data_IF_754103280758
#
_entry.id   IF_754103280758
#
_cell.length_a   1.000
_cell.length_b   1.000
_cell.length_c   1.000
_cell.angle_alpha   90.00
_cell.angle_beta   90.00
_cell.angle_gamma   90.00
#
_symmetry.space_group_name_H-M   'P 1'
#
loop_
_entity.id
_entity.type
_entity.pdbx_description
1 polymer ?
#
# COMPACT_ATOMS: atom_id res chain seq x y z
N UNK A 1 36.41 15.81 -6.90
CA UNK A 1 35.39 16.49 -7.59
C UNK A 1 34.04 16.89 -6.59
N UNK A 2 33.74 17.73 -5.59
CA UNK A 2 32.77 17.62 -4.56
C UNK A 2 32.09 18.55 -5.11
N UNK A 3 30.86 17.97 -5.11
CA UNK A 3 29.59 18.20 -5.47
C UNK A 3 28.62 19.21 -4.44
N UNK A 4 28.15 20.22 -4.73
CA UNK A 4 27.99 21.12 -2.77
C UNK A 4 26.46 20.76 -2.37
N UNK A 5 26.39 20.50 -1.41
CA UNK A 5 25.39 20.35 0.04
C UNK A 5 24.60 21.65 -0.35
N UNK A 6 23.37 21.64 -0.89
CA UNK A 6 22.32 22.58 -0.97
C UNK A 6 21.67 22.54 0.36
N UNK A 7 21.45 23.82 1.36
CA UNK A 7 20.82 23.72 2.46
C UNK A 7 19.10 23.38 2.97
N UNK A 8 19.29 22.46 3.25
CA UNK A 8 17.15 22.83 3.85
C UNK A 8 16.94 24.12 4.28
N UNK A 9 16.46 24.77 3.97
CA UNK A 9 15.95 26.12 5.00
C UNK A 9 15.30 25.69 5.81
N UNK A 10 15.70 26.28 6.95
CA UNK A 10 14.53 26.30 8.52
C UNK A 10 13.90 26.97 8.13
N UNK A 11 12.74 27.03 8.10
CA UNK A 11 11.67 27.97 7.99
C UNK A 11 10.98 28.88 9.30
N UNK A 12 11.01 29.69 9.58
CA UNK A 12 10.55 30.16 11.21
C UNK A 12 9.27 29.71 11.49
N UNK A 13 9.55 29.23 12.86
CA UNK A 13 8.22 28.90 13.40
C UNK A 13 6.82 30.13 13.97
N UNK A 14 6.86 31.03 13.01
CA UNK A 14 5.91 32.07 13.90
C UNK A 14 4.87 32.54 12.82
N UNK A 15 4.94 31.87 12.16
CA UNK A 15 3.53 31.86 11.43
C UNK A 15 2.16 31.26 11.00
N UNK A 16 1.79 30.13 12.04
CA UNK A 16 0.23 29.53 12.07
C UNK A 16 -0.40 29.99 13.08
N UNK A 17 -1.07 30.91 12.89
CA UNK A 17 -2.43 31.33 13.63
C UNK A 17 -2.92 32.13 12.52
N UNK A 18 -3.51 31.47 11.60
CA UNK A 18 -4.49 31.40 10.54
C UNK A 18 -5.21 30.04 10.03
N UNK A 19 -5.89 29.71 10.79
CA UNK A 19 -6.46 28.49 10.02
C UNK A 19 -6.79 28.27 8.78
N UNK A 20 -6.34 27.99 7.54
CA UNK A 20 -6.65 28.17 6.49
C UNK A 20 -7.98 26.78 6.11
N UNK A 21 -9.30 27.89 5.88
CA UNK A 21 -10.11 27.54 5.30
C UNK A 21 -10.16 26.69 3.98
N UNK A 22 -10.16 25.52 3.52
CA UNK A 22 -10.09 25.30 1.90
C UNK A 22 -10.91 26.23 0.89
N UNK A 23 -10.06 26.50 -0.02
CA UNK A 23 -10.60 27.70 -0.58
C UNK A 23 -12.12 26.86 -1.84
N UNK A 24 -12.18 25.77 -1.73
CA UNK A 24 -13.13 25.20 -2.84
C UNK A 24 -14.17 24.26 -2.39
N UNK A 25 -15.46 24.24 -2.84
CA UNK A 25 -16.10 23.10 -2.74
C UNK A 25 -15.51 21.82 -2.59
N UNK A 26 -16.46 21.49 -1.57
CA UNK A 26 -15.90 19.45 -1.46
C UNK A 26 -16.65 18.51 -1.80
N UNK A 27 -16.55 18.27 -3.25
CA UNK A 27 -17.00 17.33 -3.67
C UNK A 27 -16.61 15.60 -3.29
N UNK A 28 -17.67 15.01 -2.60
CA UNK A 28 -17.10 13.57 -2.29
C UNK A 28 -17.31 12.63 -3.34
N UNK A 29 -16.64 11.93 -3.59
CA UNK A 29 -16.84 10.92 -4.68
C UNK A 29 -18.17 10.00 -4.33
N UNK A 30 -18.97 9.54 -5.29
CA UNK A 30 -19.96 8.57 -4.97
C UNK A 30 -19.24 6.75 -4.40
N UNK A 31 -20.68 6.16 -4.57
CA UNK A 31 -20.32 4.28 -4.05
C UNK A 31 -19.87 3.97 -5.15
N UNK A 32 -19.59 4.88 -6.48
CA UNK A 32 -19.27 3.49 -7.50
C UNK A 32 -17.57 3.92 -8.22
N UNK A 33 -17.28 4.40 -6.88
CA UNK A 33 -15.47 4.84 -7.92
C UNK A 33 -15.00 3.08 -7.13
N UNK A 34 -14.42 2.61 -7.68
CA UNK A 34 -13.60 1.77 -7.45
C UNK A 34 -12.34 1.51 -6.96
N UNK A 35 -11.68 3.11 -7.01
CA UNK A 35 -10.60 3.26 -6.68
C UNK A 35 -9.35 3.80 -5.51
N UNK A 36 -11.13 3.75 -4.63
CA UNK A 36 -10.89 4.56 -3.23
C UNK A 36 -9.63 5.42 -2.73
N UNK A 37 -10.25 6.40 -3.82
CA UNK A 37 -8.91 7.67 -3.17
C UNK A 37 -9.57 8.70 -2.64
N UNK A 38 -9.61 9.01 -1.68
CA UNK A 38 -9.64 10.72 -1.20
C UNK A 38 -9.64 11.31 -1.79
N UNK A 39 -10.95 11.98 -2.12
CA UNK A 39 -10.74 12.78 -3.27
C UNK A 39 -11.59 14.40 -2.66
N UNK A 40 -10.91 15.71 -2.52
CA UNK A 40 -11.71 16.50 -2.85
C UNK A 40 -12.25 16.33 -4.55
N UNK A 41 -13.18 16.22 -4.98
CA UNK A 41 -13.54 15.57 -6.08
C UNK A 41 -13.72 16.54 -6.92
N UNK A 42 -13.54 16.60 -8.20
CA UNK A 42 -13.97 17.34 -9.41
C UNK A 42 -15.43 17.07 -9.31
N UNK A 43 -16.12 18.29 -10.12
CA UNK A 43 -17.57 18.26 -10.50
C UNK A 43 -17.74 17.05 -11.64
N UNK A 44 -19.07 16.34 -11.42
CA UNK A 44 -19.14 15.46 -12.02
C UNK A 44 -18.71 15.57 -14.12
N UNK A 45 -19.63 17.00 -14.64
CA UNK A 45 -19.33 17.49 -15.33
C UNK A 45 -17.64 17.52 -16.26
N UNK A 46 -16.63 17.67 -14.93
CA UNK A 46 -15.41 18.04 -14.72
C UNK A 46 -14.59 16.17 -15.47
N UNK A 47 -15.10 15.70 -14.72
CA UNK A 47 -15.08 14.26 -14.27
C UNK A 47 -15.60 13.46 -15.97
N UNK A 48 -16.41 13.47 -16.38
CA UNK A 48 -16.91 13.02 -17.39
C UNK A 48 -15.82 13.95 -18.82
N UNK A 49 -15.75 15.12 -18.64
CA UNK A 49 -15.01 15.51 -19.66
C UNK A 49 -13.64 14.96 -19.96
N UNK A 50 -12.68 14.94 -18.35
CA UNK A 50 -11.76 14.51 -18.42
C UNK A 50 -11.64 12.66 -18.13
N UNK A 51 -12.20 11.94 -17.86
CA UNK A 51 -13.05 10.66 -18.79
C UNK A 51 -12.75 10.23 -20.32
N UNK A 52 -13.39 11.57 -21.02
CA UNK A 52 -13.83 11.19 -22.53
C UNK A 52 -12.27 11.86 -22.86
N UNK A 53 -11.98 12.70 -22.66
CA UNK A 53 -10.09 12.92 -22.78
C UNK A 53 -9.19 12.19 -22.05
N UNK A 54 -9.47 10.86 -21.82
CA UNK A 54 -7.97 10.06 -20.74
C UNK A 54 -7.32 10.68 -20.23
N UNK A 55 -7.57 12.08 -19.30
CA UNK A 55 -6.81 12.83 -18.79
C UNK A 55 -6.92 12.34 -16.87
N UNK A 56 -5.95 12.27 -16.75
CA UNK A 56 -5.67 11.86 -15.07
C UNK A 56 -5.28 13.50 -14.54
N UNK A 57 -5.45 13.84 -13.44
CA UNK A 57 -4.94 14.65 -12.81
C UNK A 57 -4.67 14.63 -11.34
N UNK A 58 -3.09 14.96 -11.05
CA UNK A 58 -2.63 14.75 -10.07
C UNK A 58 -2.14 15.96 -8.74
N UNK A 59 -2.28 15.88 -7.73
CA UNK A 59 -2.17 16.90 -6.71
C UNK A 59 -3.79 17.41 -5.80
N UNK A 60 -3.27 18.16 -5.69
CA UNK A 60 -4.47 18.84 -4.55
C UNK A 60 -5.16 17.74 -3.78
N UNK A 61 -4.56 17.45 -2.51
CA UNK A 61 -4.58 16.17 -1.47
C UNK A 61 -5.19 14.87 -2.31
N UNK A 62 -4.95 14.81 -3.70
CA UNK A 62 -5.13 13.04 -4.01
C UNK A 62 -3.99 12.44 -4.03
N UNK A 63 -4.18 11.02 -3.83
CA UNK A 63 -3.10 10.06 -3.16
C UNK A 63 -3.75 9.11 -4.00
N UNK A 64 -2.35 8.26 -5.37
CA UNK A 64 -2.36 7.30 -5.57
C UNK A 64 -2.60 6.32 -4.58
N UNK A 65 -3.66 5.54 -5.33
CA UNK A 65 -3.78 4.12 -4.76
C UNK A 65 -3.13 2.52 -5.16
N UNK A 66 -1.31 2.82 -4.48
CA UNK A 66 -0.81 2.02 -5.88
C UNK A 66 -1.02 0.31 -5.46
N UNK A 67 -1.62 -0.08 -4.26
CA UNK A 67 -1.91 -1.36 -3.95
C UNK A 67 -2.74 -1.85 -4.83
N UNK A 68 -4.19 -0.72 -5.01
CA UNK A 68 -4.93 -1.70 -6.11
C UNK A 68 -4.59 -1.31 -7.13
N UNK A 69 -3.91 -0.46 -7.78
CA UNK A 69 -3.12 -0.17 -9.30
C UNK A 69 -2.51 -1.88 -9.46
N UNK A 70 -2.16 -2.14 -8.78
CA UNK A 70 -0.99 -3.28 -8.82
C UNK A 70 -2.22 -4.48 -9.10
N UNK A 71 -2.92 -4.68 -8.36
CA UNK A 71 -3.91 -5.67 -7.93
C UNK A 71 -4.81 -5.64 -9.59
N UNK A 72 -5.58 -4.78 -9.93
CA UNK A 72 -6.13 -4.54 -11.44
C UNK A 72 -5.18 -4.70 -12.51
N UNK A 73 -3.59 -4.48 -12.41
CA UNK A 73 -2.85 -4.48 -13.52
C UNK A 73 -2.84 -6.19 -13.01
N UNK A 74 -2.42 -6.62 -12.10
CA UNK A 74 -2.19 -8.45 -12.37
C UNK A 74 -3.35 -8.49 -12.88
N UNK A 75 -4.48 -8.55 -12.44
CA UNK A 75 -5.66 -8.97 -13.01
C UNK A 75 -5.86 -9.00 -14.38
N UNK A 76 -5.68 -7.80 -15.16
CA UNK A 76 -5.78 -7.29 -16.27
C UNK A 76 -4.52 -8.16 -17.34
N UNK A 77 -3.36 -7.74 -16.63
CA UNK A 77 -2.39 -8.83 -17.59
C UNK A 77 -2.90 -10.40 -17.50
N UNK A 78 -3.33 -11.09 -16.32
CA UNK A 78 -3.66 -12.21 -16.09
C UNK A 78 -4.40 -12.63 -16.89
N UNK A 79 -5.43 -11.84 -17.11
CA UNK A 79 -7.09 -12.28 -18.18
C UNK A 79 -6.10 -11.86 -20.04
N UNK A 80 -5.51 -11.02 -20.25
CA UNK A 80 -5.31 -10.73 -21.42
C UNK A 80 -4.00 -12.21 -21.93
N UNK A 81 -3.15 -12.83 -20.76
CA UNK A 81 -2.32 -13.51 -20.78
C UNK A 81 -3.05 -14.68 -21.05
N UNK A 82 -4.28 -15.21 -20.59
CA UNK A 82 -5.04 -16.25 -20.55
C UNK A 82 -5.49 -16.38 -22.35
N UNK A 83 -6.27 -15.35 -22.59
CA UNK A 83 -6.88 -15.16 -23.70
C UNK A 83 -6.14 -15.49 -24.83
N UNK A 84 -4.37 -15.05 -24.76
CA UNK A 84 -3.52 -14.99 -25.60
C UNK A 84 -2.90 -16.25 -25.51
N UNK A 85 -2.82 -16.89 -25.19
CA UNK A 85 -2.12 -18.31 -24.43
C UNK A 85 -0.36 -18.05 -24.20
N UNK A 86 -0.58 -17.01 -23.60
CA UNK A 86 1.32 -16.38 -22.99
C UNK A 86 0.91 -16.78 -21.92
N UNK A 87 0.65 -16.77 -20.82
CA UNK A 87 0.86 -17.05 -19.45
C UNK A 87 2.40 -17.59 -19.08
N UNK A 88 2.81 -18.30 -19.67
CA UNK A 88 4.68 -19.00 -19.25
C UNK A 88 5.68 -17.82 -20.15
N UNK A 89 5.09 -16.64 -20.89
CA UNK A 89 5.49 -15.54 -21.14
C UNK A 89 5.64 -13.89 -19.98
N UNK A 90 4.19 -14.38 -19.35
CA UNK A 90 3.63 -13.40 -18.38
C UNK A 90 3.64 -13.58 -16.64
N UNK A 91 4.09 -15.24 -16.70
CA UNK A 91 4.04 -15.27 -15.48
C UNK A 91 4.69 -15.08 -13.97
N UNK A 92 5.85 -14.48 -14.46
CA UNK A 92 7.07 -14.19 -13.57
C UNK A 92 6.33 -12.11 -13.15
N UNK A 93 5.81 -11.37 -14.47
CA UNK A 93 5.32 -10.27 -14.26
C UNK A 93 4.09 -10.38 -13.64
N UNK A 94 3.42 -11.17 -13.72
CA UNK A 94 1.64 -11.28 -13.07
C UNK A 94 1.99 -11.63 -11.78
N UNK A 95 2.94 -12.39 -11.46
CA UNK A 95 3.57 -12.77 -9.75
C UNK A 95 4.25 -11.34 -9.38
N UNK A 96 4.99 -10.82 -10.11
CA UNK A 96 5.07 -9.67 -9.77
C UNK A 96 4.20 -8.54 -9.37
N UNK A 97 3.69 -7.99 -9.97
CA UNK A 97 2.25 -7.07 -9.35
C UNK A 97 1.61 -7.96 -8.12
N UNK A 98 1.27 -9.33 -8.22
CA UNK A 98 0.58 -9.54 -7.84
C UNK A 98 0.83 -9.35 -6.12
N UNK A 99 2.53 -9.79 -5.79
CA UNK A 99 2.97 -10.17 -4.87
C UNK A 99 3.26 -8.59 -3.98
N UNK A 100 3.57 -7.52 -5.25
CA UNK A 100 3.22 -5.95 -5.14
C UNK A 100 1.79 -5.20 -4.41
N UNK A 101 0.94 -5.94 -4.97
CA UNK A 101 0.09 -5.50 -4.48
C UNK A 101 -0.26 -6.42 -2.85
N UNK A 102 0.02 -7.44 -2.43
CA UNK A 102 0.25 -8.20 -1.33
C UNK A 102 0.54 -7.04 -0.27
N UNK A 103 2.18 -6.79 -0.88
CA UNK A 103 2.71 -6.10 0.62
C UNK A 103 2.01 -4.54 0.72
N UNK A 104 1.76 -3.74 -0.50
CA UNK A 104 1.04 -2.72 -0.02
C UNK A 104 -0.03 -2.89 0.53
N UNK A 105 -0.69 -4.01 0.25
CA UNK A 105 -2.31 -3.96 1.14
C UNK A 105 -2.14 -3.90 2.42
N UNK A 106 -1.05 -4.47 2.36
CA UNK A 106 -0.51 -5.10 4.53
C UNK A 106 0.06 -3.66 4.92
N UNK A 107 1.05 -3.14 4.05
CA UNK A 107 1.53 -1.11 4.27
C UNK A 107 0.57 -0.44 5.05
N UNK A 108 -0.88 -0.36 4.36
CA UNK A 108 -1.21 0.57 3.88
C UNK A 108 -2.48 0.62 5.48
N UNK A 109 -2.76 -0.58 6.11
CA UNK A 109 -3.03 -0.73 7.56
C UNK A 109 -2.16 -0.30 8.45
N UNK A 110 -0.60 -0.55 8.33
CA UNK A 110 0.15 -0.60 8.79
C UNK A 110 0.45 0.93 9.42
N UNK A 111 0.50 1.49 7.85
CA UNK A 111 0.99 3.11 7.91
C UNK A 111 -0.03 3.71 8.99
N UNK A 112 -1.24 4.17 8.69
CA UNK A 112 -2.67 4.30 9.28
C UNK A 112 -2.38 4.06 10.59
N UNK A 113 -2.21 2.83 11.08
CA UNK A 113 -2.38 2.34 12.55
C UNK A 113 -0.58 3.75 13.39
N UNK A 114 0.26 3.35 12.55
CA UNK A 114 1.30 4.37 13.21
C UNK A 114 1.01 5.52 13.19
N UNK A 115 0.10 6.26 11.87
CA UNK A 115 -0.38 7.51 11.90
C UNK A 115 -0.82 8.19 13.22
N UNK A 116 -2.22 7.35 13.39
CA UNK A 116 -3.22 6.99 14.51
C UNK A 116 -2.54 6.92 15.54
N UNK A 117 -0.92 6.85 16.02
CA UNK A 117 -0.47 6.45 17.30
C UNK A 117 0.53 8.25 17.35
N UNK A 118 0.77 8.42 16.14
CA UNK A 118 1.58 10.07 16.16
C UNK A 118 0.55 10.58 16.44
N UNK A 119 -0.22 10.73 15.88
CA UNK A 119 -2.02 11.56 16.35
C UNK A 119 -1.85 11.65 17.88
N UNK A 120 -2.12 10.22 18.38
CA UNK A 120 -2.22 10.12 19.55
C UNK A 120 -1.00 10.76 20.74
N UNK A 121 0.12 10.83 20.41
CA UNK A 121 1.22 11.25 21.35
C UNK A 121 1.08 12.53 20.98
N UNK A 122 0.86 13.09 19.85
CA UNK A 122 0.41 14.88 19.89
C UNK A 122 -0.19 15.12 20.52
N UNK A 123 -1.22 14.20 21.03
CA UNK A 123 -2.27 14.82 22.39
C UNK A 123 -2.18 14.44 23.77
N UNK A 124 -0.90 13.86 23.94
CA UNK A 124 -0.24 13.48 25.25
C UNK A 124 -1.42 12.40 25.37
N UNK A 125 -2.15 11.48 24.46
CA UNK A 125 -2.43 9.90 25.16
C UNK A 125 -1.72 9.42 25.01
N UNK A 126 -1.65 7.94 26.32
CA UNK A 126 -1.18 6.92 26.30
C UNK A 126 -0.53 6.20 24.94
N UNK A 127 0.36 5.81 24.59
CA UNK A 127 1.34 4.67 23.64
C UNK A 127 1.15 3.28 23.78
N UNK A 128 0.25 2.94 23.45
CA UNK A 128 -0.17 0.89 23.86
C UNK A 128 1.30 0.59 22.72
N UNK A 129 1.57 -0.70 22.98
CA UNK A 129 2.81 -1.14 22.54
C UNK A 129 3.37 -1.23 20.80
N UNK A 130 2.61 -0.70 19.82
CA UNK A 130 3.11 -0.36 18.97
C UNK A 130 2.87 1.25 18.40
N UNK A 131 3.75 1.36 17.61
CA UNK A 131 4.84 0.78 17.01
C UNK A 131 5.98 0.42 17.91
N UNK A 132 6.61 -0.51 17.75
CA UNK A 132 8.23 -0.16 18.10
C UNK A 132 8.69 0.73 16.80
N UNK A 133 10.35 1.01 17.08
CA UNK A 133 10.76 1.29 15.92
C UNK A 133 11.31 0.46 15.19
N UNK A 134 11.87 -0.87 14.70
CA UNK A 134 11.63 -1.42 13.93
C UNK A 134 10.40 -1.85 13.25
N UNK A 135 9.09 -1.77 13.97
CA UNK A 135 7.92 -1.90 13.41
C UNK A 135 7.31 -0.75 12.17
N UNK A 136 7.53 0.17 12.63
CA UNK A 136 7.92 1.74 11.91
C UNK A 136 8.76 1.83 10.73
N UNK A 137 9.99 1.19 11.06
CA UNK A 137 11.10 0.95 9.90
C UNK A 137 10.68 -0.10 8.60
N UNK A 138 10.21 -0.72 9.61
CA UNK A 138 9.90 -2.06 8.63
C UNK A 138 8.40 -1.73 7.51
N UNK A 139 7.39 -1.02 8.34
CA UNK A 139 6.27 -0.62 7.14
C UNK A 139 6.55 0.43 6.27
N UNK A 140 7.74 1.11 6.40
CA UNK A 140 8.01 1.89 5.02
C UNK A 140 9.02 1.54 4.90
N UNK A 141 10.19 0.57 4.77
CA UNK A 141 11.13 0.38 3.52
C UNK A 141 11.18 -1.10 3.53
N UNK A 142 10.87 -1.81 4.44
CA UNK A 142 11.13 -3.69 4.18
C UNK A 142 10.00 -4.08 3.08
N UNK A 143 10.52 -5.09 2.80
CA UNK A 143 9.66 -6.02 1.84
C UNK A 143 9.01 -7.42 1.85
N UNK A 144 9.47 -7.43 3.46
CA UNK A 144 9.22 -9.31 3.46
C UNK A 144 8.09 -9.58 4.12
N UNK A 145 7.12 -10.14 2.90
CA UNK A 145 5.80 -9.90 3.82
C UNK A 145 5.57 -10.66 4.74
N UNK A 146 6.15 -11.95 5.52
CA UNK A 146 6.54 -12.91 6.54
C UNK A 146 5.89 -11.92 8.06
N UNK A 147 6.93 -10.78 7.94
CA UNK A 147 7.46 -9.83 9.17
C UNK A 147 6.05 -8.88 9.40
N UNK A 148 5.87 -7.98 7.67
CA UNK A 148 4.78 -7.18 7.93
C UNK A 148 3.49 -7.99 8.21
N UNK A 149 3.17 -9.14 8.00
CA UNK A 149 1.98 -9.73 7.97
C UNK A 149 1.79 -9.55 9.71
N UNK A 150 2.89 -10.07 10.14
CA UNK A 150 3.58 -10.48 11.72
C UNK A 150 3.16 -8.92 12.93
N UNK A 151 3.42 -8.03 11.98
CA UNK A 151 3.37 -6.53 12.40
C UNK A 151 1.88 -5.91 12.38
N UNK A 152 0.89 -6.51 10.84
CA UNK A 152 -0.22 -6.24 11.27
C UNK A 152 -0.87 -6.82 12.24
N UNK A 153 -0.53 -8.11 12.51
CA UNK A 153 -1.69 -8.42 13.73
C UNK A 153 -0.87 -8.10 14.66
N UNK A 154 0.20 -7.70 15.14
CA UNK A 154 0.48 -6.63 16.21
C UNK A 154 0.03 -5.60 16.53
N UNK A 155 -0.03 -5.18 15.30
CA UNK A 155 -1.09 -3.99 15.30
C UNK A 155 -2.13 -3.81 15.62
N UNK A 156 -2.96 -4.96 14.88
CA UNK A 156 -4.60 -4.62 14.65
C UNK A 156 -4.66 -5.53 16.43
N UNK A 157 -4.47 -6.08 17.31
CA UNK A 157 -4.36 -6.17 18.65
C UNK A 157 -3.66 -5.33 19.39
N UNK A 158 -2.90 -4.13 19.10
CA UNK A 158 -2.53 -3.28 19.90
C UNK A 158 -3.72 -2.32 20.06
N UNK A 159 -4.28 -1.68 18.62
CA UNK A 159 -4.83 -1.02 18.86
C UNK A 159 -6.42 -1.43 19.03
N UNK A 160 -6.79 -2.67 18.74
CA UNK A 160 -8.14 -3.18 19.30
C UNK A 160 -9.38 -3.12 17.81
N UNK A 161 -8.67 -3.10 16.70
CA UNK A 161 -9.01 -2.79 15.43
C UNK A 161 -9.92 -3.90 14.76
N UNK A 162 -9.91 -5.39 15.42
CA UNK A 162 -10.39 -6.50 14.81
C UNK A 162 -9.10 -7.84 14.87
N UNK A 163 -9.52 -8.60 13.60
CA UNK A 163 -8.42 -9.67 13.90
C UNK A 163 -8.14 -9.28 12.17
N UNK A 164 -7.02 -9.99 11.67
CA UNK A 164 -6.70 -9.80 10.28
C UNK A 164 -7.25 -11.04 9.63
N UNK A 165 -7.60 -10.70 8.50
CA UNK A 165 -8.77 -11.49 7.75
C UNK A 165 -7.92 -12.85 7.22
N UNK A 166 -8.60 -13.78 7.27
CA UNK A 166 -7.82 -15.19 6.97
C UNK A 166 -7.56 -15.11 5.19
N UNK A 167 -8.64 -14.28 4.42
CA UNK A 167 -8.10 -14.13 3.36
C UNK A 167 -6.47 -13.47 2.98
N UNK A 168 -5.75 -12.63 3.94
CA UNK A 168 -4.97 -11.88 3.92
C UNK A 168 -3.48 -13.25 4.06
N UNK A 169 -3.76 -13.97 5.11
CA UNK A 169 -2.77 -14.49 5.77
C UNK A 169 -2.99 -15.75 4.68
N UNK A 170 -4.08 -16.36 4.21
CA UNK A 170 -3.74 -17.19 2.86
C UNK A 170 -2.58 -16.96 1.64
N UNK A 171 -3.50 -15.74 1.24
CA UNK A 171 -2.81 -14.66 -0.12
C UNK A 171 -1.35 -14.94 0.60
N UNK A 172 -0.78 -14.51 1.55
CA UNK A 172 0.58 -14.07 1.77
C UNK A 172 0.98 -15.68 2.00
N UNK A 173 0.91 -16.23 2.21
CA UNK A 173 1.13 -18.15 2.58
C UNK A 173 1.41 -18.60 1.32
N UNK A 174 0.51 -18.25 0.26
CA UNK A 174 0.56 -18.94 -1.51
C UNK A 174 1.66 -18.05 -2.02
N UNK A 175 1.67 -16.50 -1.78
CA UNK A 175 2.82 -15.94 -2.34
C UNK A 175 4.47 -16.64 -1.61
N UNK A 176 4.56 -16.77 -0.42
CA UNK A 176 5.47 -17.07 0.08
C UNK A 176 5.75 -18.37 -0.16
N UNK A 177 4.94 -19.80 -0.38
CA UNK A 177 5.25 -20.92 -0.86
C UNK A 177 5.70 -20.72 -2.69
N UNK A 178 5.84 -20.10 -3.20
CA UNK A 178 6.28 -19.79 -4.25
C UNK A 178 7.60 -18.76 -4.37
N UNK A 179 7.92 -17.69 -3.78
CA UNK A 179 8.82 -16.70 -3.65
C UNK A 179 10.04 -17.14 -2.26
N UNK A 180 11.16 -17.41 -3.51
CA UNK A 180 12.16 -17.72 -2.76
C UNK A 180 12.82 -16.99 -2.33
N UNK A 181 12.71 -15.46 -2.38
CA UNK A 181 13.64 -14.49 -1.73
C UNK A 181 12.61 -13.43 -1.97
N UNK A 182 12.31 -12.44 -1.19
CA UNK A 182 11.70 -11.25 -1.26
C UNK A 182 11.42 -10.29 -2.53
N UNK A 183 12.60 -10.55 -3.18
CA UNK A 183 12.80 -9.51 -4.43
C UNK A 183 12.94 -10.78 -6.03
N UNK A 184 12.78 -11.78 -5.47
CA UNK A 184 12.69 -12.84 -6.68
C UNK A 184 12.07 -12.77 -7.89
N UNK A 185 10.62 -12.03 -7.78
CA UNK A 185 10.02 -11.37 -9.17
C UNK A 185 10.56 -10.49 -9.87
N UNK A 186 11.49 -9.15 -9.00
CA UNK A 186 11.71 -8.34 -9.19
C UNK A 186 12.72 -8.46 -10.03
N UNK A 187 13.49 -9.64 -10.26
CA UNK A 187 14.85 -10.17 -11.00
C UNK A 187 14.89 -11.50 -11.44
N UNK A 188 14.93 -11.69 -12.49
CA UNK A 188 14.71 -13.12 -12.78
C UNK A 188 16.42 -14.04 -13.12
N UNK A 189 17.05 -13.43 -12.48
CA UNK A 189 18.69 -13.90 -11.84
C UNK A 189 18.83 -13.56 -10.32
N UNK A 190 19.77 -14.43 -9.96
CA UNK A 190 20.74 -13.77 -8.41
C UNK A 190 21.72 -13.61 -9.04
N UNK A 191 22.51 -12.83 -7.95
CA UNK A 191 24.04 -12.13 -7.91
C UNK A 191 24.67 -12.83 -6.98
N UNK A 192 25.47 -13.79 -7.83
CA UNK A 192 26.17 -14.66 -6.81
C UNK A 192 27.63 -13.96 -7.26
N UNK A 193 28.58 -13.36 -6.12
CA UNK A 193 29.74 -13.40 -6.32
C UNK A 193 30.36 -14.59 -5.28
N UNK A 194 30.98 -15.11 -6.34
CA UNK A 194 31.95 -16.65 -5.84
C UNK A 194 32.68 -16.15 -4.86
N UNK A 195 33.41 -15.13 -4.67
CA UNK A 195 34.64 -14.26 -3.49
C UNK A 195 34.02 -13.49 -2.54
N UNK A 196 32.50 -13.02 -2.59
CA UNK A 196 32.72 -11.90 -1.50
C UNK A 196 32.89 -10.84 -1.79
N UNK A 197 33.21 -10.47 -2.72
CA UNK A 197 33.62 -8.82 -2.80
C UNK A 197 34.01 -8.06 -4.46
N UNK A 198 32.82 -7.89 -4.68
CA UNK A 198 33.73 -7.20 -6.44
C UNK A 198 33.23 -8.16 -7.35
N UNK A 199 32.56 -6.72 -8.63
CA UNK A 199 32.21 -6.72 -10.11
C UNK A 199 31.95 -7.89 -11.18
N UNK A 200 31.76 -9.18 -10.29
CA UNK A 200 32.22 -10.11 -11.24
C UNK A 200 30.34 -10.92 -11.17
N UNK A 201 29.41 -10.44 -10.90
CA UNK A 201 28.19 -11.08 -10.63
C UNK A 201 27.96 -11.66 -11.87
N UNK A 202 27.73 -13.01 -11.91
CA UNK A 202 27.33 -14.07 -12.78
C UNK A 202 25.73 -14.20 -13.27
N UNK A 203 24.97 -13.44 -13.97
CA UNK A 203 23.64 -13.58 -13.96
C UNK A 203 23.04 -15.11 -14.47
N UNK A 204 22.57 -15.30 -12.99
CA UNK A 204 21.64 -16.89 -13.19
C UNK A 204 20.27 -16.79 -13.22
N UNK A 205 19.87 -17.17 -14.61
CA UNK A 205 18.90 -17.59 -14.60
C UNK A 205 18.31 -18.54 -13.98
N UNK A 206 16.81 -18.38 -13.84
CA UNK A 206 16.12 -20.00 -12.79
C UNK A 206 16.65 -20.90 -13.35
N UNK A 207 17.38 -21.72 -12.65
CA UNK A 207 17.65 -23.17 -13.19
C UNK A 207 15.98 -24.16 -13.06
N UNK A 208 15.38 -24.15 -11.97
CA UNK A 208 14.35 -25.16 -11.97
C UNK A 208 13.33 -24.69 -12.41
N UNK A 209 12.15 -25.15 -12.36
CA UNK A 209 11.30 -24.87 -13.17
C UNK A 209 10.28 -24.87 -11.89
N UNK A 210 9.68 -23.57 -11.86
CA UNK A 210 8.21 -22.96 -10.87
C UNK A 210 6.84 -23.00 -11.42
N UNK A 211 6.12 -23.18 -10.43
CA UNK A 211 4.74 -23.42 -10.66
C UNK A 211 4.28 -22.45 -9.71
N UNK A 212 3.74 -21.56 -10.96
CA UNK A 212 2.94 -20.42 -9.84
C UNK A 212 1.58 -20.13 -9.91
N UNK A 213 0.31 -20.81 -9.03
CA UNK A 213 -0.89 -20.62 -9.45
C UNK A 213 -1.67 -19.09 -9.27
N UNK A 214 -0.97 -18.24 -10.36
CA UNK A 214 -1.72 -17.04 -10.69
C UNK A 214 -2.71 -16.89 -10.09
N UNK A 215 -3.60 -17.31 -10.71
CA UNK A 215 -5.15 -17.10 -10.91
C UNK A 215 -5.64 -17.52 -9.29
N UNK A 216 -5.13 -18.53 -8.56
CA UNK A 216 -5.70 -18.62 -7.65
C UNK A 216 -4.97 -17.28 -6.01
N UNK A 217 -3.59 -16.85 -6.41
CA UNK A 217 -2.99 -16.17 -5.48
C UNK A 217 -3.97 -14.65 -6.62
N UNK A 218 -4.69 -14.19 -7.44
CA UNK A 218 -5.08 -13.12 -7.78
C UNK A 218 -6.80 -13.38 -6.77
N UNK A 219 -7.38 -14.32 -7.11
CA UNK A 219 -8.76 -14.64 -6.16
C UNK A 219 -8.64 -14.50 -4.69
N UNK A 220 -7.20 -14.68 -3.58
CA UNK A 220 -7.37 -14.59 -2.68
C UNK A 220 -6.51 -13.13 -2.42
N UNK A 221 -5.84 -11.86 -3.60
CA UNK A 221 -5.85 -10.33 -3.16
C UNK A 221 -7.11 -10.45 -3.37
N UNK A 222 -7.62 -10.34 -4.00
CA UNK A 222 -9.34 -9.89 -4.05
C UNK A 222 -9.92 -10.06 -3.02
N UNK A 223 -9.86 -11.27 -2.12
CA UNK A 223 -10.48 -11.26 -1.22
C UNK A 223 -10.18 -10.74 -0.35
N UNK A 224 -9.12 -10.83 -0.10
CA UNK A 224 -8.01 -10.09 1.22
C UNK A 224 -8.65 -8.60 1.17
N UNK A 225 -8.25 -7.95 -0.24
CA UNK A 225 -8.73 -6.64 -0.36
C UNK A 225 -9.96 -6.27 0.02
N UNK A 226 -11.01 -6.98 0.03
CA UNK A 226 -12.86 -6.57 0.05
C UNK A 226 -12.51 -6.67 1.62
N UNK A 227 -11.92 -7.70 1.97
CA UNK A 227 -11.87 -8.06 3.76
C UNK A 227 -11.28 -7.53 4.54
N UNK A 228 -10.64 -6.50 3.90
CA UNK A 228 -9.68 -5.62 4.68
C UNK A 228 -10.72 -4.16 4.91
N UNK A 229 -11.66 -4.66 4.54
CA UNK A 229 -12.49 -2.91 3.89
C UNK A 229 -11.36 -2.73 2.79
N UNK A 230 -12.26 -2.38 1.75
CA UNK A 230 -11.23 -1.84 0.44
C UNK A 230 -9.91 -0.35 0.63
N UNK A 231 -8.88 -0.28 0.44
CA UNK A 231 -8.08 1.03 0.90
C UNK A 231 -8.76 2.08 1.09
N UNK A 232 -9.99 2.30 0.52
CA UNK A 232 -10.87 3.50 0.79
C UNK A 232 -12.65 3.02 0.42
N UNK A 233 -13.72 3.06 0.64
CA UNK A 233 -14.16 3.74 1.87
C UNK A 233 -14.50 3.43 2.54
N UNK A 234 -14.33 3.53 3.76
CA UNK A 234 -15.11 2.88 5.18
C UNK A 234 -16.46 2.29 5.24
N UNK A 235 -15.97 0.90 5.11
CA UNK A 235 -16.64 -0.03 5.47
C UNK A 235 -16.52 -0.07 7.11
N UNK A 236 -17.82 0.35 7.90
CA UNK A 236 -17.74 -0.06 9.40
C UNK A 236 -17.29 -1.53 9.80
N UNK A 237 -16.78 -1.52 10.74
CA UNK A 237 -16.71 -3.08 11.01
C UNK A 237 -15.22 -4.02 10.17
N UNK A 238 -14.70 -3.56 9.58
CA UNK A 238 -13.52 -3.95 8.93
C UNK A 238 -12.70 -2.94 9.52
N UNK A 239 -10.80 -3.69 9.46
CA UNK A 239 -9.75 -3.20 10.19
C UNK A 239 -9.40 -1.51 9.69
N UNK A 240 -9.15 -1.11 8.33
CA UNK A 240 -9.89 -0.22 7.63
C UNK A 240 -10.60 0.70 7.96
N UNK A 241 -11.68 0.39 8.21
CA UNK A 241 -12.70 1.11 8.43
C UNK A 241 -12.69 1.62 9.96
N UNK A 242 -12.29 0.27 11.01
CA UNK A 242 -11.95 0.79 12.47
C UNK A 242 -10.87 2.13 12.50
N UNK A 243 -9.60 1.63 11.75
CA UNK A 243 -8.25 2.21 12.12
C UNK A 243 -8.81 3.82 11.25
N UNK A 244 -9.50 3.97 10.45
CA UNK A 244 -10.25 5.05 9.67
C UNK A 244 -10.83 5.81 10.69
N UNK A 245 -11.90 5.34 11.69
CA UNK A 245 -12.43 6.22 12.52
C UNK A 245 -11.86 6.54 13.58
N UNK A 246 -10.88 5.72 14.42
CA UNK A 246 -9.75 6.54 15.34
C UNK A 246 -9.16 6.92 15.03
N UNK A 247 -8.88 7.96 13.65
CA UNK A 247 -7.45 8.55 12.60
C UNK A 247 -8.72 9.49 12.81
N UNK A 248 -10.03 9.67 12.14
CA UNK A 248 -11.01 10.66 12.11
C UNK A 248 -10.89 11.26 13.68
N UNK A 249 -11.17 10.32 14.26
CA UNK A 249 -11.80 11.34 16.25
C UNK A 249 -10.43 12.18 16.43
N UNK A 250 -9.01 11.45 15.71
CA UNK A 250 -8.04 12.33 16.20
C UNK A 250 -7.98 13.18 15.88
N UNK A 251 -8.04 13.74 14.55
CA UNK A 251 -8.25 14.98 13.64
C UNK A 251 -9.02 15.72 14.39
N UNK A 252 -10.19 15.56 14.54
CA UNK A 252 -11.27 16.00 15.48
C UNK A 252 -10.81 16.94 16.52
N UNK A 253 -10.67 15.51 17.43
CA UNK A 253 -10.23 16.45 18.80
C UNK A 253 -8.69 16.88 18.84
N UNK A 254 -7.67 17.66 17.45
CA UNK A 254 -6.63 18.29 17.25
C UNK A 254 -7.49 19.12 16.66
N UNK A 255 -8.67 19.63 16.12
CA UNK A 255 -8.67 20.99 15.65
C UNK A 255 -8.44 20.88 14.04
N UNK A 256 -8.17 19.77 13.77
CA UNK A 256 -8.08 19.90 12.01
C UNK A 256 -9.03 19.58 11.10
N UNK A 257 -10.06 18.76 11.49
CA UNK A 257 -11.23 19.06 11.07
C UNK A 257 -12.51 19.40 11.50
N UNK A 258 -13.44 19.43 10.71
CA UNK A 258 -14.90 19.80 10.98
C UNK A 258 -15.57 18.71 11.90
#
# INVERSE_FOLDING_TARGET
MGFPLVPLFAYPLERLSKMAKFPDDLYFNGTGEPAGVLFWGKSPEQTEKDLAAGVARLGGFRAPNYGQAYLLAANTLLSAAREKTTLDHHGLPIFFLQRHAAELMIKAPLQLGIDVQKYREKLGRPRPRFPSRKQAERAETWHGLRELLTDLEAMAKALQVGIVPDAVRSAVAEILAVEMKHTWSRYSYDWYTPDGGGDKALHVHMKDEVVIPLAMIQNLLQAANDALGTIWPFHGGLIMGALGGLYEDLLREAGEID
#
